data_IF_398704098973
#
_entry.id   IF_398704098973
#
_cell.length_a   1.000
_cell.length_b   1.000
_cell.length_c   1.000
_cell.angle_alpha   90.00
_cell.angle_beta   90.00
_cell.angle_gamma   90.00
#
_symmetry.space_group_name_H-M   'P 1'
#
loop_
_entity.id
_entity.type
_entity.pdbx_description
1 polymer ?
#
# COMPACT_ATOMS: atom_id res chain seq x y z
N UNK A 1 -2.48 -5.57 -21.14
CA UNK A 1 -2.62 -4.42 -21.91
C UNK A 1 -4.41 -3.78 -21.02
N UNK A 2 -4.28 -4.80 -19.54
CA UNK A 2 -5.65 -4.98 -18.98
C UNK A 2 -6.26 -4.24 -17.33
N UNK A 3 -5.21 -3.56 -17.50
CA UNK A 3 -5.29 -3.09 -16.24
C UNK A 3 -5.50 -1.54 -16.05
N UNK A 4 -5.92 -0.77 -17.03
CA UNK A 4 -6.25 0.81 -17.18
C UNK A 4 -7.31 1.43 -16.60
N UNK A 5 -8.63 0.14 -16.61
CA UNK A 5 -10.03 0.34 -15.91
C UNK A 5 -10.17 0.37 -14.46
N UNK A 6 -9.24 -1.07 -13.77
CA UNK A 6 -8.91 -1.44 -12.87
C UNK A 6 -8.24 0.57 -11.97
N UNK A 7 -7.13 0.87 -12.37
CA UNK A 7 -6.46 1.75 -12.02
C UNK A 7 -7.47 3.03 -12.22
N UNK A 8 -8.30 3.48 -12.95
CA UNK A 8 -9.25 4.53 -12.95
C UNK A 8 -10.52 4.56 -12.02
N UNK A 9 -10.48 3.24 -11.67
CA UNK A 9 -11.86 3.16 -10.11
C UNK A 9 -11.16 3.32 -9.09
N UNK A 10 -9.49 2.68 -8.83
CA UNK A 10 -8.77 2.87 -7.71
C UNK A 10 -8.05 4.48 -7.47
N UNK A 11 -8.18 5.13 -8.99
CA UNK A 11 -7.65 6.36 -8.95
C UNK A 11 -8.47 6.89 -7.76
N UNK A 12 -9.92 6.68 -8.35
CA UNK A 12 -11.37 7.67 -8.28
C UNK A 12 -11.56 7.19 -6.54
N UNK A 13 -11.79 5.88 -6.36
CA UNK A 13 -11.73 5.96 -4.47
C UNK A 13 -10.49 7.16 -4.13
N UNK A 14 -9.46 6.54 -3.87
CA UNK A 14 -8.59 7.13 -3.29
C UNK A 14 -8.48 9.39 -3.29
N UNK A 15 -9.36 9.63 -4.72
CA UNK A 15 -9.43 10.41 -4.75
C UNK A 15 -10.79 11.05 -4.68
N UNK A 16 -11.94 10.67 -4.05
CA UNK A 16 -13.11 10.81 -3.96
C UNK A 16 -13.55 11.56 -2.65
N UNK A 17 -13.04 11.24 -1.51
CA UNK A 17 -12.73 11.89 -0.27
C UNK A 17 -11.45 11.87 0.58
N UNK A 18 -10.97 12.54 1.47
CA UNK A 18 -9.80 12.41 2.06
C UNK A 18 -10.32 12.18 3.16
N UNK A 19 -11.43 12.17 4.09
CA UNK A 19 -12.08 12.15 5.18
C UNK A 19 -11.79 10.80 5.66
N UNK A 20 -11.73 9.94 5.51
CA UNK A 20 -12.28 8.38 6.14
C UNK A 20 -11.14 7.21 5.40
N UNK A 21 -9.92 7.58 5.42
CA UNK A 21 -9.11 6.59 4.38
C UNK A 21 -8.94 5.33 5.54
N UNK A 22 -9.46 5.38 7.02
CA UNK A 22 -9.11 3.91 7.35
C UNK A 22 -10.39 3.05 6.94
N UNK A 23 -12.00 3.35 6.13
CA UNK A 23 -12.73 2.91 5.98
C UNK A 23 -12.63 2.38 4.38
N UNK A 24 -11.76 3.16 3.98
CA UNK A 24 -11.66 3.05 2.13
C UNK A 24 -10.07 1.93 2.29
N UNK A 25 -9.49 2.12 2.85
CA UNK A 25 -8.21 1.55 2.88
C UNK A 25 -8.06 -0.03 2.39
N UNK A 26 -8.89 -0.69 3.24
CA UNK A 26 -9.68 -1.99 3.12
C UNK A 26 -9.73 -2.16 1.60
N UNK A 27 -10.76 -1.71 1.26
CA UNK A 27 -11.33 -1.58 -0.34
C UNK A 27 -10.43 -1.42 -1.04
N UNK A 28 -9.54 -0.49 -1.21
CA UNK A 28 -8.34 0.12 -1.95
C UNK A 28 -7.32 -1.35 -1.95
N UNK A 29 -7.31 -1.54 -0.98
CA UNK A 29 -6.36 -3.42 -1.08
C UNK A 29 -6.87 -3.96 -1.91
N UNK A 30 -7.90 -4.91 -1.52
CA UNK A 30 -8.52 -5.75 -2.56
C UNK A 30 -8.55 -5.74 -3.39
N UNK A 31 -8.89 -4.34 -4.11
CA UNK A 31 -9.04 -4.25 -5.45
C UNK A 31 -7.51 -4.17 -6.10
N UNK A 32 -6.53 -3.46 -5.47
CA UNK A 32 -5.02 -4.12 -5.33
C UNK A 32 -4.53 -5.26 -5.73
N UNK A 33 -5.29 -6.07 -4.43
CA UNK A 33 -4.83 -7.68 -4.23
C UNK A 33 -5.36 -8.62 -5.74
N UNK A 34 -6.79 -8.08 -6.18
CA UNK A 34 -6.95 -9.04 -7.81
C UNK A 34 -6.28 -7.87 -8.46
N UNK A 35 -6.34 -7.07 -9.06
CA UNK A 35 -5.15 -5.84 -9.21
C UNK A 35 -3.78 -6.85 -10.07
N UNK A 36 -3.53 -7.36 -9.01
CA UNK A 36 -1.97 -7.55 -8.71
C UNK A 36 -1.77 -9.01 -9.11
N UNK A 37 -3.61 -9.68 -8.94
CA UNK A 37 -3.43 -11.56 -8.56
C UNK A 37 -2.61 -11.75 -7.84
N UNK A 38 -2.38 -11.31 -6.14
CA UNK A 38 -1.48 -11.20 -5.62
C UNK A 38 -2.39 -12.44 -4.34
N UNK A 39 -2.27 -12.94 -3.80
CA UNK A 39 -2.71 -13.72 -2.38
C UNK A 39 -3.02 -12.64 -1.28
N UNK A 40 -1.89 -11.66 -1.43
CA UNK A 40 -1.71 -10.78 -0.54
C UNK A 40 -1.25 -9.94 -0.52
N UNK A 41 -2.24 -8.97 -0.40
CA UNK A 41 -1.45 -7.30 -0.19
C UNK A 41 -1.67 -6.51 1.15
N UNK A 42 -0.31 -5.69 1.06
CA UNK A 42 -0.57 -4.46 2.64
C UNK A 42 0.08 -3.58 2.17
N UNK A 43 -0.06 -2.79 3.40
CA UNK A 43 0.81 -1.06 3.30
C UNK A 43 0.53 -1.05 4.87
N UNK A 44 2.23 -0.50 4.94
CA UNK A 44 2.67 -0.16 6.40
C UNK A 44 3.41 1.26 5.96
N UNK A 45 2.48 2.29 7.24
CA UNK A 45 2.72 3.70 6.63
C UNK A 45 2.27 4.46 8.08
N UNK A 46 2.90 5.45 8.52
CA UNK A 46 2.42 6.43 10.00
C UNK A 46 1.15 6.40 9.90
N UNK A 47 0.95 6.16 11.34
CA UNK A 47 -1.05 7.14 11.09
C UNK A 47 -0.74 8.79 11.59
N UNK A 48 -1.52 9.23 12.27
CA UNK A 48 -1.48 10.80 12.35
C UNK A 48 -0.24 11.19 13.67
N UNK A 49 -0.11 9.72 14.57
CA UNK A 49 0.31 10.13 15.97
C UNK A 49 2.15 9.40 15.36
N UNK A 50 2.12 9.47 14.18
CA UNK A 50 3.68 9.11 13.92
C UNK A 50 3.39 7.31 14.07
N UNK A 51 2.87 6.62 14.54
CA UNK A 51 2.75 5.02 14.63
C UNK A 51 2.73 4.57 13.12
N UNK A 52 3.54 3.54 13.02
CA UNK A 52 3.42 2.52 12.16
C UNK A 52 2.08 1.78 12.24
N UNK A 53 1.48 1.80 11.61
CA UNK A 53 0.32 0.74 11.09
C UNK A 53 0.21 0.14 9.63
N UNK A 54 0.10 -0.89 10.26
CA UNK A 54 0.52 -2.07 8.83
C UNK A 54 -1.72 -2.28 8.86
N UNK A 55 -1.89 -2.30 7.50
CA UNK A 55 -3.10 -3.19 6.89
C UNK A 55 -2.77 -3.78 5.90
N UNK A 56 -3.73 -5.20 6.10
CA UNK A 56 -3.12 -6.12 5.35
C UNK A 56 -4.69 -6.66 4.51
N UNK A 57 -4.40 -6.75 3.75
CA UNK A 57 -6.18 -7.82 2.63
C UNK A 57 -4.96 -9.16 2.43
N UNK A 58 -5.66 -10.56 2.96
CA UNK A 58 -5.17 -11.64 3.06
C UNK A 58 -6.42 -12.69 3.49
N UNK A 59 -6.38 -14.09 2.68
CA UNK A 59 -6.83 -15.47 3.24
C UNK A 59 -6.63 -15.14 4.87
N UNK A 60 -8.31 -15.96 5.37
CA UNK A 60 -7.61 -16.16 6.80
C UNK A 60 -6.64 -17.37 7.30
N UNK A 61 -6.15 -17.97 6.58
CA UNK A 61 -5.11 -19.14 6.93
C UNK A 61 -3.65 -18.59 5.60
N UNK A 62 -3.57 -17.29 5.34
CA UNK A 62 -2.36 -17.18 4.52
C UNK A 62 -1.36 -16.52 5.73
N UNK A 63 -0.25 -16.99 5.43
CA UNK A 63 1.33 -16.78 6.29
C UNK A 63 2.25 -16.65 5.95
N UNK A 64 2.69 -15.19 5.73
CA UNK A 64 4.27 -14.76 5.57
C UNK A 64 5.35 -15.79 5.53
N UNK A 65 6.20 -16.44 5.61
CA UNK A 65 7.28 -16.79 6.05
C UNK A 65 7.67 -15.95 6.76
N UNK A 66 8.69 -16.27 7.77
CA UNK A 66 9.08 -15.14 8.96
C UNK A 66 10.13 -14.68 7.89
N UNK A 67 10.89 -15.27 7.15
CA UNK A 67 11.91 -14.30 6.13
C UNK A 67 11.36 -13.21 5.61
N UNK A 68 10.03 -13.41 4.96
CA UNK A 68 10.19 -12.69 4.31
C UNK A 68 9.27 -11.75 4.65
N UNK A 69 8.54 -11.90 5.94
CA UNK A 69 8.06 -10.94 6.88
C UNK A 69 9.16 -9.88 6.88
N UNK A 70 10.47 -10.59 7.52
CA UNK A 70 11.90 -9.41 7.89
C UNK A 70 12.24 -8.80 6.47
N UNK A 71 12.00 -9.19 5.31
CA UNK A 71 11.91 -8.51 4.17
C UNK A 71 11.41 -7.53 3.91
N UNK A 72 9.93 -7.59 3.84
CA UNK A 72 8.84 -6.47 4.44
C UNK A 72 8.89 -5.91 5.27
N UNK A 73 9.61 -5.84 6.28
CA UNK A 73 9.69 -5.33 7.76
C UNK A 73 11.16 -4.26 7.62
N UNK A 74 12.37 -4.87 7.18
CA UNK A 74 13.75 -4.44 6.53
C UNK A 74 14.01 -3.56 6.12
N UNK A 75 13.45 -3.19 4.87
CA UNK A 75 12.74 -2.59 3.20
C UNK A 75 13.19 -0.82 4.01
N UNK A 76 14.32 -0.79 4.68
CA UNK A 76 14.37 1.17 5.46
C UNK A 76 15.04 1.41 4.11
N UNK A 77 14.75 2.40 3.54
CA UNK A 77 14.89 3.02 2.64
C UNK A 77 14.91 2.58 1.17
N UNK A 78 13.68 2.17 0.53
CA UNK A 78 12.92 1.93 -0.66
C UNK A 78 12.92 2.50 -1.39
N UNK A 79 14.18 3.12 -2.63
CA UNK A 79 13.92 3.84 -3.56
C UNK A 79 12.93 3.81 -4.45
N UNK A 80 13.35 2.24 -4.86
CA UNK A 80 12.44 1.34 -6.62
C UNK A 80 11.90 0.44 -5.18
N UNK A 81 11.16 -0.27 -6.65
CA UNK A 81 10.39 -1.27 -5.75
C UNK A 81 11.46 -2.91 -5.80
N UNK A 82 11.40 -3.65 -4.60
CA UNK A 82 12.25 -5.07 -4.45
C UNK A 82 11.21 -5.85 -4.72
N UNK A 83 11.48 -7.06 -4.86
CA UNK A 83 10.83 -8.34 -5.33
C UNK A 83 11.76 -9.47 -5.05
N UNK A 84 11.08 -10.66 -4.90
CA UNK A 84 11.87 -11.80 -5.27
C UNK A 84 10.99 -13.27 -5.04
N UNK A 85 11.48 -14.28 -4.75
CA UNK A 85 11.23 -15.76 -4.62
C UNK A 85 12.05 -16.16 -3.48
N UNK A 86 11.42 -16.59 -2.30
CA UNK A 86 12.20 -17.33 -1.19
C UNK A 86 10.89 -18.13 -1.01
N UNK A 87 10.27 -19.38 -0.78
CA UNK A 87 9.28 -20.09 -0.64
C UNK A 87 8.02 -19.41 -1.24
N UNK A 88 7.90 -18.32 -1.08
CA UNK A 88 6.73 -17.42 -1.86
C UNK A 88 7.35 -16.20 -2.54
N UNK A 89 6.45 -15.89 -3.86
CA UNK A 89 6.78 -14.75 -5.05
C UNK A 89 6.63 -13.64 -4.14
N UNK A 90 7.13 -11.96 -3.93
CA UNK A 90 6.97 -10.84 -3.08
C UNK A 90 7.56 -9.97 -3.81
N UNK A 91 6.88 -8.95 -3.38
CA UNK A 91 6.55 -7.40 -4.36
C UNK A 91 6.76 -6.57 -3.41
N UNK A 92 7.57 -5.28 -3.14
CA UNK A 92 7.79 -4.75 -2.36
C UNK A 92 7.77 -2.70 -2.73
N UNK A 93 7.08 -2.06 -2.90
CA UNK A 93 7.00 -0.83 -3.38
C UNK A 93 7.15 0.20 -2.32
N UNK A 94 7.84 1.00 -2.65
CA UNK A 94 7.92 2.33 -1.71
C UNK A 94 6.83 3.49 -2.29
N UNK A 95 5.77 3.90 -1.17
CA UNK A 95 5.25 4.79 -1.06
C UNK A 95 5.80 5.95 -0.84
N UNK A 96 5.94 7.28 -1.58
CA UNK A 96 5.82 8.50 -2.07
C UNK A 96 5.32 9.50 -1.90
N UNK A 97 5.28 10.66 -1.01
CA UNK A 97 4.80 11.98 -0.77
C UNK A 97 6.53 12.67 -1.65
N UNK A 98 6.02 13.69 -2.62
CA UNK A 98 7.33 14.66 -2.80
C UNK A 98 8.44 14.19 -2.90
N UNK A 99 8.45 12.79 -3.19
CA UNK A 99 10.13 11.67 -3.51
C UNK A 99 10.33 11.44 -1.91
N UNK A 100 9.53 11.58 -0.86
CA UNK A 100 10.20 10.95 0.13
C UNK A 100 9.48 9.57 0.53
N UNK A 101 9.85 9.14 1.15
CA UNK A 101 9.28 7.47 1.25
C UNK A 101 8.66 7.85 2.71
N UNK A 102 7.31 7.44 2.66
CA UNK A 102 6.44 7.58 3.38
C UNK A 102 6.11 6.33 4.24
N UNK A 103 6.10 5.69 3.23
CA UNK A 103 5.89 4.07 3.65
C UNK A 103 5.91 2.79 2.83
N UNK A 104 5.33 1.81 2.28
CA UNK A 104 5.55 0.71 1.80
C UNK A 104 4.47 -0.28 1.55
N UNK A 105 4.15 -0.32 0.18
CA UNK A 105 3.29 -1.36 -0.16
C UNK A 105 4.09 -2.39 -0.53
N UNK A 106 3.70 -3.68 -0.12
CA UNK A 106 3.56 -5.19 -0.47
C UNK A 106 2.99 -6.35 -0.84
N UNK A 107 2.72 -6.86 -1.66
CA UNK A 107 2.66 -7.92 -2.14
C UNK A 107 3.15 -9.46 -2.10
N UNK A 108 2.06 -10.53 -1.58
CA UNK A 108 2.83 -12.18 -2.21
C UNK A 108 2.24 -12.35 -2.31
N UNK A 109 2.41 -13.65 -2.88
CA UNK A 109 1.61 -14.72 -4.16
C UNK A 109 2.43 -16.12 -3.36
N UNK A 110 1.73 -17.18 -3.14
CA UNK A 110 2.38 -18.50 -2.87
C UNK A 110 2.33 -19.07 -4.14
N UNK A 111 2.04 -19.11 -5.30
CA UNK A 111 2.14 -19.76 -6.49
C UNK A 111 3.10 -19.52 -7.13
N UNK A 112 4.02 -20.36 -7.84
CA UNK A 112 5.30 -20.19 -8.57
C UNK A 112 5.34 -19.31 -9.87
N UNK A 113 4.17 -18.27 -9.71
CA UNK A 113 4.54 -16.95 -10.34
C UNK A 113 5.76 -16.25 -9.84
N UNK A 114 6.28 -15.07 -10.94
CA UNK A 114 7.45 -13.88 -10.24
C UNK A 114 6.26 -12.75 -10.64
N UNK A 115 6.69 -11.34 -9.68
CA UNK A 115 5.73 -10.19 -10.12
C UNK A 115 6.96 -9.63 -11.46
N UNK A 116 6.38 -9.57 -12.58
CA UNK A 116 6.95 -9.19 -13.99
C UNK A 116 7.01 -7.84 -13.39
N UNK A 117 7.46 -7.31 -14.41
CA UNK A 117 7.72 -5.36 -15.38
C UNK A 117 6.30 -4.61 -14.38
N UNK A 118 5.41 -4.93 -15.28
CA UNK A 118 4.42 -4.46 -15.28
C UNK A 118 3.36 -4.40 -13.86
N UNK A 119 4.17 -5.94 -13.11
CA UNK A 119 3.64 -5.98 -11.84
C UNK A 119 4.14 -4.65 -10.94
N UNK A 120 5.02 -4.64 -10.73
CA UNK A 120 6.32 -4.17 -10.34
C UNK A 120 6.27 -2.12 -10.90
N UNK A 121 6.22 -1.82 -12.30
CA UNK A 121 5.17 -0.09 -12.14
C UNK A 121 3.98 -0.19 -12.52
N UNK A 122 3.06 -1.20 -11.81
CA UNK A 122 1.81 -0.84 -11.25
C UNK A 122 2.06 -0.49 -9.77
N UNK A 123 2.73 -1.66 -8.99
CA UNK A 123 2.43 -1.22 -7.83
C UNK A 123 3.79 0.02 -7.25
N UNK A 124 4.57 0.25 -8.07
CA UNK A 124 4.87 1.69 -7.81
C UNK A 124 4.11 3.09 -7.75
N UNK A 125 3.01 2.67 -8.91
CA UNK A 125 2.11 4.10 -9.32
C UNK A 125 1.26 4.31 -8.58
N UNK A 126 0.51 2.66 -7.78
CA UNK A 126 -0.73 2.51 -6.63
C UNK A 126 0.27 3.35 -5.49
N UNK A 127 1.82 2.38 -5.11
CA UNK A 127 1.96 3.39 -4.17
C UNK A 127 2.57 4.81 -3.85
N UNK A 128 2.83 5.58 -4.95
CA UNK A 128 2.47 6.68 -4.84
C UNK A 128 1.18 7.20 -4.65
N UNK A 129 0.22 6.60 -5.20
CA UNK A 129 -1.74 7.00 -5.20
C UNK A 129 -1.60 7.16 -3.51
N UNK A 130 -1.70 5.78 -2.57
CA UNK A 130 -1.62 5.39 -1.70
C UNK A 130 -1.27 6.51 -0.69
N UNK A 131 0.00 6.99 -0.78
CA UNK A 131 0.81 7.69 -0.39
C UNK A 131 0.64 8.95 -0.31
N UNK A 132 -0.01 9.57 -1.67
CA UNK A 132 -0.84 10.79 -1.46
C UNK A 132 -2.47 11.03 -0.39
N UNK A 133 -2.85 9.85 -0.66
CA UNK A 133 -4.70 9.68 -0.41
C UNK A 133 -4.24 9.66 1.67
N UNK A 134 -2.91 8.65 1.78
CA UNK A 134 -2.48 8.63 3.21
C UNK A 134 -2.50 10.44 3.64
N UNK A 135 -1.61 10.33 3.42
CA UNK A 135 -1.34 12.33 3.62
C UNK A 135 -2.06 13.25 3.62
N UNK A 136 -3.05 13.18 2.80
CA UNK A 136 -4.34 13.98 2.52
C UNK A 136 -5.30 13.58 3.98
N UNK A 137 -5.32 12.72 4.01
CA UNK A 137 -6.15 12.00 5.34
C UNK A 137 -5.55 12.82 6.22
N UNK A 138 -4.00 12.17 6.68
CA UNK A 138 -3.56 12.83 7.42
C UNK A 138 -3.15 14.11 8.18
N UNK A 139 -3.22 14.83 6.96
CA UNK A 139 -3.38 16.43 6.91
C UNK A 139 -4.65 17.55 7.05
N UNK A 140 -5.91 16.77 6.91
CA UNK A 140 -7.30 17.01 7.19
C UNK A 140 -7.52 16.54 8.61
N UNK A 141 -7.06 15.61 9.02
CA UNK A 141 -7.39 15.44 10.57
C UNK A 141 -6.56 16.17 11.47
N UNK A 142 -5.18 16.87 11.44
CA UNK A 142 -4.87 18.06 11.69
C UNK A 142 -5.32 19.40 11.55
N UNK A 143 -5.85 19.33 10.90
CA UNK A 143 -6.47 20.61 10.27
C UNK A 143 -7.87 20.56 11.34
N UNK A 144 -8.55 19.69 11.64
CA UNK A 144 -9.92 19.44 11.82
C UNK A 144 -9.78 19.83 13.53
N UNK A 145 -8.24 19.07 14.09
CA UNK A 145 -7.65 19.19 15.73
C UNK A 145 -7.19 20.55 15.76
N UNK A 146 -7.21 21.18 15.24
CA UNK A 146 -6.71 22.90 15.17
C UNK A 146 -7.74 23.47 15.31
N UNK A 147 -8.97 23.08 14.34
CA UNK A 147 -10.21 23.84 14.20
C UNK A 147 -10.71 23.76 15.57
N UNK A 148 -11.01 22.38 16.31
CA UNK A 148 -11.68 22.18 17.43
C UNK A 148 -10.94 22.45 18.30
N UNK A 149 -9.87 23.00 18.71
CA UNK A 149 -9.36 23.54 19.90
C UNK A 149 -9.16 24.87 19.70
N UNK A 150 -10.26 25.88 18.60
CA UNK A 150 -10.14 27.58 18.79
C UNK A 150 -11.46 27.61 18.80
N UNK A 151 -12.01 26.81 19.23
CA UNK A 151 -13.94 26.54 19.85
C UNK A 151 -14.04 26.43 21.37
#
# INVERSE_FOLDING_TARGET
MENIPRLKELVCLLSCQPRDMETQLPVALDCLRDALSAEAVGVIWPDAAGRLRETAQSPEHFLLSPALQSEINNSGNLSSPRWGRNGQAWLVAPMKVSGVTVGRLWAVDNVARAFNREDREFAMMMGNQLALALENSRLYSDVKRLASRRA
#
